data_IF_053502435446
#
_entry.id   IF_053502435446
#
_cell.length_a   1.000
_cell.length_b   1.000
_cell.length_c   1.000
_cell.angle_alpha   90.00
_cell.angle_beta   90.00
_cell.angle_gamma   90.00
#
_symmetry.space_group_name_H-M   'P 1'
#
loop_
_entity.id
_entity.type
_entity.pdbx_description
1 polymer ?
#
# COMPACT_ATOMS: atom_id res chain seq x y z
N UNK A 1 -29.36 20.71 1.98
CA UNK A 1 -28.56 19.63 1.74
C UNK A 1 -27.45 20.00 1.01
N UNK A 2 -26.75 21.08 0.51
CA UNK A 2 -25.59 21.97 -0.27
C UNK A 2 -24.91 22.19 0.84
N UNK A 3 -25.12 22.65 2.03
CA UNK A 3 -24.63 23.33 3.15
C UNK A 3 -23.72 22.28 3.70
N UNK A 4 -24.43 20.93 3.79
CA UNK A 4 -24.07 20.06 4.71
C UNK A 4 -22.98 19.54 4.08
N UNK A 5 -22.50 19.23 2.91
CA UNK A 5 -22.04 18.86 1.85
C UNK A 5 -20.53 19.76 1.74
N UNK A 6 -21.51 21.36 1.70
CA UNK A 6 -19.90 22.06 1.39
C UNK A 6 -19.03 21.83 2.96
N UNK A 7 -19.48 21.73 3.95
CA UNK A 7 -19.06 21.89 5.28
C UNK A 7 -18.48 20.74 5.36
N UNK A 8 -18.91 19.83 5.00
CA UNK A 8 -18.28 18.08 5.47
C UNK A 8 -16.82 17.94 4.22
N UNK A 9 -16.66 18.79 3.20
CA UNK A 9 -16.10 19.28 1.92
C UNK A 9 -15.24 19.91 2.66
N UNK A 10 -15.14 21.11 3.49
CA UNK A 10 -14.14 21.77 4.06
C UNK A 10 -13.39 21.44 4.94
N UNK A 11 -14.11 20.38 5.83
CA UNK A 11 -13.88 20.17 6.96
C UNK A 11 -12.49 18.69 6.55
N UNK A 12 -13.04 17.73 5.83
CA UNK A 12 -12.34 16.87 5.00
C UNK A 12 -11.06 17.52 4.50
N UNK A 13 -10.88 18.78 3.45
CA UNK A 13 -9.74 19.17 3.24
C UNK A 13 -8.93 19.66 4.44
N UNK A 14 -8.99 20.32 5.31
CA UNK A 14 -8.43 20.54 6.79
C UNK A 14 -7.92 19.32 7.22
N UNK A 15 -8.09 18.25 7.15
CA UNK A 15 -8.07 17.31 8.22
C UNK A 15 -6.73 16.33 7.46
N UNK A 16 -7.13 16.33 5.53
CA UNK A 16 -6.11 16.15 4.60
C UNK A 16 -4.20 17.00 4.92
N UNK A 17 -5.13 18.51 4.87
CA UNK A 17 -3.95 19.23 4.96
C UNK A 17 -3.05 19.37 6.35
N UNK A 18 -3.66 18.49 7.35
CA UNK A 18 -3.32 18.27 8.98
C UNK A 18 -2.02 16.96 8.88
N UNK A 19 -2.35 15.90 7.59
CA UNK A 19 -2.07 14.84 7.21
C UNK A 19 -1.12 15.02 6.35
N UNK A 20 -1.25 16.18 5.25
CA UNK A 20 -0.24 16.55 5.13
C UNK A 20 1.06 16.85 6.07
N UNK A 21 0.63 17.83 6.59
CA UNK A 21 1.87 18.78 7.64
C UNK A 21 2.16 17.70 8.12
N UNK A 22 1.72 16.82 8.98
CA UNK A 22 2.61 15.34 9.68
C UNK A 22 3.08 14.53 9.20
N UNK A 23 2.79 14.17 7.63
CA UNK A 23 3.83 13.80 7.00
C UNK A 23 4.92 14.43 6.56
N UNK A 24 4.96 15.71 5.84
CA UNK A 24 6.15 16.73 5.84
C UNK A 24 7.36 16.54 6.94
N UNK A 25 6.41 17.00 8.38
CA UNK A 25 7.48 17.16 9.57
C UNK A 25 7.98 15.75 9.86
N UNK A 26 7.54 14.36 9.75
CA UNK A 26 7.97 13.73 10.47
C UNK A 26 8.95 12.74 9.59
N UNK A 27 8.03 12.93 8.06
CA UNK A 27 9.08 11.55 7.00
C UNK A 27 9.68 12.56 5.84
N UNK A 28 9.92 13.75 5.90
CA UNK A 28 10.85 14.61 4.84
C UNK A 28 12.52 15.27 5.89
N UNK A 29 12.34 15.46 6.87
CA UNK A 29 13.33 16.38 7.60
C UNK A 29 14.57 15.09 7.48
N UNK A 30 15.48 15.14 6.92
CA UNK A 30 16.72 14.67 6.85
C UNK A 30 16.86 13.67 6.14
N UNK A 31 15.36 12.85 5.64
CA UNK A 31 15.73 11.71 4.66
C UNK A 31 16.81 11.18 3.75
N UNK A 32 17.46 12.34 3.03
CA UNK A 32 18.71 11.79 2.37
C UNK A 32 19.82 11.98 3.20
N UNK A 33 19.70 12.42 4.82
CA UNK A 33 21.55 12.39 5.40
C UNK A 33 21.70 11.20 5.85
N UNK A 34 20.99 9.83 6.64
CA UNK A 34 21.63 8.95 6.79
C UNK A 34 21.95 8.00 5.65
N UNK A 35 23.15 7.42 6.36
CA UNK A 35 23.02 6.32 4.75
C UNK A 35 22.31 5.05 4.40
N UNK A 36 22.36 4.50 3.55
CA UNK A 36 21.44 3.27 3.30
C UNK A 36 21.86 2.17 4.27
N UNK A 37 20.93 1.53 4.92
CA UNK A 37 21.26 0.53 5.93
C UNK A 37 19.86 -0.60 5.11
N UNK A 38 20.57 -1.98 5.85
CA UNK A 38 19.65 -3.24 5.47
C UNK A 38 19.63 -3.68 3.93
N UNK A 39 18.10 -3.35 3.55
CA UNK A 39 18.26 -4.18 1.81
C UNK A 39 18.07 -2.57 1.25
N UNK A 40 18.33 -1.25 1.63
CA UNK A 40 18.33 -0.11 0.63
C UNK A 40 19.23 -0.47 -0.23
N UNK A 41 20.83 -0.65 -0.09
CA UNK A 41 21.53 -0.91 -1.45
C UNK A 41 20.91 -1.60 -2.01
N UNK A 42 20.72 -2.98 -2.10
CA UNK A 42 20.01 -3.64 -3.17
C UNK A 42 18.83 -3.45 -3.95
N UNK A 43 17.99 -2.45 -3.46
CA UNK A 43 16.80 -1.75 -4.10
C UNK A 43 17.30 -0.50 -4.94
N UNK A 44 18.16 0.39 -4.68
CA UNK A 44 19.04 1.30 -4.90
C UNK A 44 19.64 0.49 -6.52
N UNK A 45 20.18 -0.05 -6.69
CA UNK A 45 21.01 -0.62 -7.33
C UNK A 45 20.38 -1.52 -8.63
N UNK A 46 19.09 -2.31 -8.11
CA UNK A 46 18.75 -2.59 -9.26
C UNK A 46 17.65 -1.19 -9.92
N UNK A 47 17.08 -0.86 -9.24
CA UNK A 47 16.53 0.62 -9.81
C UNK A 47 17.44 1.45 -10.88
N UNK A 48 18.73 1.32 -10.18
CA UNK A 48 19.78 2.04 -10.62
C UNK A 48 19.97 1.23 -12.45
N UNK A 49 20.01 0.01 -12.10
CA UNK A 49 20.07 -0.90 -13.57
C UNK A 49 19.09 -1.01 -14.42
N UNK A 50 17.92 -0.48 -13.78
CA UNK A 50 16.58 -0.55 -14.75
C UNK A 50 16.54 0.46 -15.35
N UNK A 51 17.01 1.56 -14.85
CA UNK A 51 17.11 3.25 -15.40
C UNK A 51 18.36 2.97 -16.71
N UNK A 52 19.39 2.08 -16.12
CA UNK A 52 20.38 2.08 -17.22
C UNK A 52 20.34 1.33 -18.56
N UNK A 53 19.86 0.19 -17.91
CA UNK A 53 19.53 -0.92 -19.14
C UNK A 53 18.22 -0.69 -19.84
N UNK A 54 17.26 0.64 -19.48
CA UNK A 54 16.37 -0.24 -19.80
C UNK A 54 15.04 -1.26 -19.72
N UNK A 55 15.71 -2.13 -19.04
CA UNK A 55 14.87 -3.49 -18.57
C UNK A 55 14.02 -3.67 -17.25
N UNK A 56 12.74 -3.24 -17.51
CA UNK A 56 12.13 -2.66 -16.26
C UNK A 56 11.46 -4.52 -15.85
N UNK A 57 11.82 -5.65 -16.84
CA UNK A 57 10.61 -6.75 -16.38
C UNK A 57 11.81 -7.53 -15.48
N UNK A 58 12.94 -7.69 -15.65
CA UNK A 58 13.94 -8.64 -15.23
C UNK A 58 14.94 -7.72 -14.01
N UNK A 59 14.44 -7.53 -12.86
CA UNK A 59 15.96 -7.45 -12.02
C UNK A 59 16.64 -7.80 -11.89
N UNK A 60 17.87 -6.80 -12.23
CA UNK A 60 19.37 -7.38 -12.13
C UNK A 60 20.13 -6.96 -10.93
N UNK A 61 20.89 -7.82 -10.36
CA UNK A 61 22.00 -7.41 -9.13
C UNK A 61 23.56 -7.80 -9.45
N UNK A 62 24.44 -6.97 -9.78
CA UNK A 62 25.68 -7.17 -10.38
C UNK A 62 25.53 -8.18 -11.13
N UNK A 63 25.13 -7.83 -12.14
CA UNK A 63 25.04 -8.38 -13.41
C UNK A 63 24.37 -10.00 -13.50
N UNK A 64 23.64 -10.34 -12.29
CA UNK A 64 22.95 -11.49 -12.73
C UNK A 64 21.24 -11.10 -12.20
N UNK A 65 20.66 -12.27 -12.57
CA UNK A 65 19.04 -11.97 -12.59
C UNK A 65 18.40 -12.35 -10.87
N UNK A 66 18.17 -11.37 -10.24
CA UNK A 66 17.24 -10.99 -8.90
C UNK A 66 16.20 -11.79 -8.61
N UNK A 67 15.93 -12.99 -8.69
CA UNK A 67 14.18 -13.43 -8.42
C UNK A 67 13.48 -13.71 -7.20
N UNK A 68 14.55 -12.81 -5.60
CA UNK A 68 13.94 -13.39 -4.65
C UNK A 68 12.87 -12.83 -3.95
N UNK A 69 12.75 -11.35 -4.91
CA UNK A 69 11.41 -10.54 -4.52
C UNK A 69 10.95 -9.97 -5.93
N UNK A 70 9.64 -9.68 -6.15
CA UNK A 70 9.28 -9.06 -7.36
C UNK A 70 9.25 -7.85 -7.35
N UNK A 71 9.23 -6.93 -8.26
CA UNK A 71 10.43 -5.56 -8.88
C UNK A 71 9.37 -4.33 -8.56
N UNK A 72 8.34 -4.44 -7.85
CA UNK A 72 7.04 -3.21 -7.69
C UNK A 72 8.07 -2.27 -6.90
N UNK A 73 8.62 -2.53 -5.73
CA UNK A 73 9.18 -1.31 -4.82
C UNK A 73 10.33 -0.47 -5.81
N UNK A 74 11.42 -1.45 -6.77
CA UNK A 74 11.89 -0.96 -7.62
C UNK A 74 11.75 -0.42 -8.48
N UNK A 75 10.44 -0.77 -9.26
CA UNK A 75 9.97 0.02 -9.99
C UNK A 75 9.68 1.78 -9.30
N UNK A 76 9.04 1.26 -8.22
CA UNK A 76 8.66 3.27 -7.82
C UNK A 76 9.95 3.68 -7.59
N UNK A 77 10.94 3.05 -6.75
CA UNK A 77 12.02 3.24 -6.87
C UNK A 77 13.20 4.29 -7.80
N UNK A 78 12.75 3.55 -9.32
CA UNK A 78 13.43 3.89 -10.63
C UNK A 78 12.34 5.08 -11.16
N UNK A 79 11.26 4.99 -10.94
CA UNK A 79 10.21 6.18 -11.16
C UNK A 79 10.80 7.26 -10.65
N UNK A 80 11.07 7.42 -9.19
CA UNK A 80 11.11 8.16 -8.49
C UNK A 80 12.53 8.88 -8.88
N UNK A 81 13.87 8.33 -8.70
CA UNK A 81 15.01 8.19 -9.58
C UNK A 81 14.93 9.02 -11.07
N UNK A 82 13.90 8.47 -11.74
CA UNK A 82 13.89 9.35 -13.14
C UNK A 82 12.93 10.86 -13.24
N UNK A 83 12.54 10.62 -12.24
CA UNK A 83 11.72 12.07 -11.96
C UNK A 83 12.57 13.07 -11.36
N UNK A 84 13.45 12.81 -10.65
CA UNK A 84 15.04 13.69 -9.77
C UNK A 84 15.97 14.07 -10.62
N UNK A 85 15.99 12.98 -11.52
CA UNK A 85 16.97 12.80 -12.00
C UNK A 85 18.25 11.99 -11.69
N UNK A 86 18.13 11.48 -10.12
CA UNK A 86 19.76 10.58 -9.75
C UNK A 86 18.57 9.39 -8.74
N UNK A 87 19.30 8.69 -8.73
CA UNK A 87 18.88 7.94 -7.16
C UNK A 87 19.90 7.70 -6.75
N UNK A 88 19.26 8.55 -5.01
CA UNK A 88 20.28 8.72 -3.95
C UNK A 88 19.19 8.29 -3.13
N UNK A 89 19.64 8.56 -1.60
CA UNK A 89 19.05 8.31 -0.37
C UNK A 89 17.77 8.78 -0.48
N UNK A 90 17.49 10.35 -0.69
CA UNK A 90 15.93 11.06 -0.69
C UNK A 90 15.58 10.72 -1.88
N UNK A 91 15.50 10.00 -2.77
CA UNK A 91 15.11 9.93 -4.33
C UNK A 91 14.42 8.54 -3.81
N UNK A 92 14.90 7.56 -3.48
CA UNK A 92 14.83 6.22 -3.24
C UNK A 92 14.01 6.12 -1.85
N UNK A 93 13.75 6.92 -1.05
CA UNK A 93 12.75 6.86 0.18
C UNK A 93 11.68 7.41 -0.16
N UNK A 94 11.66 8.73 -0.66
CA UNK A 94 10.59 9.37 -1.56
C UNK A 94 9.44 7.98 -1.88
N UNK A 95 9.45 6.78 -2.21
CA UNK A 95 8.36 6.26 -2.39
C UNK A 95 7.35 5.51 -1.19
N UNK A 96 8.38 5.33 -0.13
CA UNK A 96 7.93 4.82 1.08
C UNK A 96 7.32 6.32 2.02
N UNK A 97 7.82 7.15 1.75
CA UNK A 97 6.95 8.36 2.17
C UNK A 97 5.40 8.85 1.78
N UNK A 98 5.32 7.96 0.34
CA UNK A 98 3.99 8.41 -0.34
C UNK A 98 3.42 7.36 -0.21
N UNK A 99 3.58 5.98 -0.19
CA UNK A 99 3.05 4.52 0.28
C UNK A 99 2.78 4.82 2.17
N UNK A 100 3.06 6.00 2.90
CA UNK A 100 2.69 5.56 4.08
C UNK A 100 1.73 6.92 4.34
N UNK A 101 2.16 7.92 3.51
CA UNK A 101 0.87 8.85 3.33
C UNK A 101 -0.23 8.13 2.93
N UNK A 102 -0.49 7.77 1.77
CA UNK A 102 -1.51 6.80 1.27
C UNK A 102 -2.14 6.29 2.06
N UNK A 103 -1.38 5.49 2.88
CA UNK A 103 -2.04 4.36 4.19
C UNK A 103 -2.65 5.48 5.14
N UNK A 104 -2.58 6.34 5.66
CA UNK A 104 -3.19 6.93 6.58
C UNK A 104 -3.74 7.75 5.69
N UNK A 105 -4.33 8.17 4.55
CA UNK A 105 -5.71 8.39 3.60
C UNK A 105 -6.37 7.52 3.71
N UNK A 106 -5.75 5.94 3.32
CA UNK A 106 -6.80 5.27 3.38
C UNK A 106 -7.70 4.93 5.26
N UNK A 107 -6.68 4.88 5.75
CA UNK A 107 -7.50 4.41 7.20
C UNK A 107 -8.39 5.84 7.52
N UNK A 108 -7.93 6.90 7.02
CA UNK A 108 -9.06 8.33 7.24
C UNK A 108 -10.15 7.76 6.47
N UNK A 109 -9.96 7.62 5.33
CA UNK A 109 -11.80 7.59 4.23
C UNK A 109 -12.36 6.27 4.82
N UNK A 110 -11.30 5.45 4.66
CA UNK A 110 -12.01 3.81 4.73
C UNK A 110 -12.57 3.68 6.58
N UNK A 111 -12.62 4.52 7.20
CA UNK A 111 -13.12 3.86 9.24
C UNK A 111 -13.98 4.86 9.23
N UNK A 112 -14.88 5.69 8.22
CA UNK A 112 -16.40 6.37 8.35
C UNK A 112 -17.07 5.31 8.98
N UNK A 113 -17.48 4.63 8.96
CA UNK A 113 -18.30 3.98 9.28
C UNK A 113 -18.48 3.70 10.94
N UNK A 114 -17.23 3.45 11.08
CA UNK A 114 -16.78 3.14 12.79
C UNK A 114 -16.02 3.99 13.72
N UNK A 115 -15.62 5.19 12.86
CA UNK A 115 -15.14 6.59 14.05
C UNK A 115 -15.57 8.14 13.29
N UNK A 116 -16.39 8.13 13.87
CA UNK A 116 -16.70 10.13 13.90
C UNK A 116 -15.20 10.98 12.85
N UNK A 117 -15.44 12.06 12.91
CA UNK A 117 -14.19 13.00 11.99
C UNK A 117 -13.07 12.15 13.26
N UNK A 118 -13.11 13.28 13.84
CA UNK A 118 -11.91 13.43 15.30
C UNK A 118 -11.50 11.99 15.57
N UNK A 119 -12.35 10.79 15.64
CA UNK A 119 -11.59 9.39 15.42
C UNK A 119 -10.82 9.00 13.97
N UNK A 120 -11.80 9.26 12.95
CA UNK A 120 -10.69 9.23 11.86
C UNK A 120 -9.21 9.67 12.09
N UNK A 121 -9.47 11.50 12.27
CA UNK A 121 -8.25 12.27 12.35
C UNK A 121 -7.00 11.56 13.03
N UNK A 122 -7.40 11.03 14.31
CA UNK A 122 -6.87 10.27 15.37
C UNK A 122 -5.93 8.98 14.32
N UNK A 123 -6.88 8.16 14.29
CA UNK A 123 -6.09 6.98 13.72
C UNK A 123 -5.25 7.08 12.41
N UNK A 124 -5.62 8.00 11.59
CA UNK A 124 -4.90 8.49 10.58
C UNK A 124 -3.30 9.20 11.31
N UNK A 125 -3.21 10.00 11.67
CA UNK A 125 -2.30 10.83 12.52
C UNK A 125 -1.56 9.57 13.02
N UNK A 126 -2.41 8.93 13.99
CA UNK A 126 -1.25 7.86 14.92
C UNK A 126 -0.86 6.23 13.77
N UNK A 127 -1.36 6.07 12.48
CA UNK A 127 -0.86 5.52 11.80
C UNK A 127 0.22 5.94 11.57
N UNK A 128 0.49 7.53 11.11
CA UNK A 128 1.74 8.22 10.73
C UNK A 128 2.98 8.37 12.06
N UNK A 129 2.93 8.29 13.10
CA UNK A 129 3.69 8.62 14.20
C UNK A 129 3.79 7.08 14.98
N UNK A 130 3.06 6.10 14.22
CA UNK A 130 3.50 4.88 14.89
C UNK A 130 4.91 4.59 14.80
N UNK A 131 5.79 4.30 15.61
CA UNK A 131 6.97 3.91 15.62
C UNK A 131 7.93 3.07 14.47
N UNK A 132 7.07 1.87 14.48
CA UNK A 132 7.12 0.81 13.23
C UNK A 132 7.37 1.62 12.04
N UNK A 133 5.92 2.34 11.68
CA UNK A 133 5.78 2.72 10.74
C UNK A 133 6.49 4.06 10.38
N UNK A 134 6.74 4.83 11.38
CA UNK A 134 8.30 6.01 11.51
C UNK A 134 9.28 5.56 10.75
N UNK A 135 9.71 4.45 11.03
CA UNK A 135 11.07 3.61 10.57
C UNK A 135 10.88 3.37 8.96
N UNK A 136 9.93 2.62 8.79
CA UNK A 136 10.12 1.86 7.79
C UNK A 136 9.29 2.67 6.54
N UNK A 137 8.69 3.83 6.77
CA UNK A 137 8.33 5.02 5.78
C UNK A 137 9.31 5.80 5.34
N UNK A 138 10.46 5.57 6.22
CA UNK A 138 11.69 6.88 6.07
C UNK A 138 13.00 5.73 5.13
N UNK A 139 13.28 4.34 5.30
CA UNK A 139 13.67 3.24 4.72
C UNK A 139 13.02 2.95 3.14
N UNK A 140 13.90 2.77 2.01
CA UNK A 140 13.35 2.41 0.73
C UNK A 140 13.50 0.87 0.47
N UNK A 141 12.43 0.69 1.79
CA UNK A 141 12.40 -0.94 1.69
C UNK A 141 10.70 -1.28 1.67
N UNK A 142 10.86 -2.82 1.17
CA UNK A 142 9.36 -3.09 0.51
C UNK A 142 8.05 -3.27 1.63
N UNK A 143 8.62 -2.94 2.93
CA UNK A 143 7.28 -3.08 4.08
C UNK A 143 6.72 -2.25 3.90
N UNK A 144 6.70 -0.23 3.39
CA UNK A 144 5.74 0.55 3.86
C UNK A 144 4.70 0.22 2.20
N UNK A 145 4.97 0.30 1.18
CA UNK A 145 4.69 -0.27 -0.05
C UNK A 145 3.66 -1.71 0.44
N UNK A 146 3.79 -2.82 1.34
CA UNK A 146 3.52 -3.54 1.40
C UNK A 146 2.22 -3.23 2.09
N UNK A 147 2.59 -2.56 3.73
CA UNK A 147 1.27 -2.22 4.48
C UNK A 147 0.68 -1.41 3.82
N UNK A 148 0.67 -0.54 3.10
CA UNK A 148 -0.34 0.42 1.99
C UNK A 148 -1.14 -0.83 1.67
N UNK A 149 -0.70 -1.71 0.55
CA UNK A 149 -1.62 -3.10 -0.25
C UNK A 149 -2.17 -3.69 0.90
N UNK A 150 -1.96 -4.20 2.10
CA UNK A 150 -2.98 -4.99 3.14
C UNK A 150 -3.67 -4.23 3.45
N UNK A 151 -3.13 -2.78 3.81
CA UNK A 151 -4.73 -2.27 4.51
C UNK A 151 -5.41 -2.03 3.75
N UNK A 152 -5.73 -1.68 2.45
CA UNK A 152 -6.34 -1.54 1.34
C UNK A 152 -6.72 -2.40 1.30
N UNK A 153 -6.38 -3.41 1.23
CA UNK A 153 -7.55 -4.85 0.72
C UNK A 153 -8.09 -4.95 1.55
N UNK A 154 -7.93 -5.28 2.87
CA UNK A 154 -8.85 -5.23 4.33
C UNK A 154 -9.75 -4.61 4.47
N UNK A 155 -9.40 -3.40 4.26
CA UNK A 155 -10.50 -2.23 4.36
C UNK A 155 -11.82 -2.11 3.52
N UNK A 156 -10.84 -2.42 1.95
CA UNK A 156 -12.13 -2.47 1.07
C UNK A 156 -13.04 -3.80 1.15
N UNK A 157 -12.17 -5.02 1.45
CA UNK A 157 -13.22 -6.01 1.33
C UNK A 157 -14.28 -5.96 2.72
N UNK A 158 -13.76 -5.10 3.93
CA UNK A 158 -14.61 -5.57 4.98
C UNK A 158 -15.61 -4.37 4.99
N UNK A 159 -15.41 -3.26 4.85
CA UNK A 159 -16.38 -1.97 4.25
C UNK A 159 -17.32 -2.44 2.26
N UNK A 160 -16.74 -3.19 1.79
CA UNK A 160 -17.51 -4.00 0.59
C UNK A 160 -18.82 -4.70 1.29
N UNK A 161 -18.08 -6.10 2.28
CA UNK A 161 -19.02 -6.89 3.09
C UNK A 161 -19.79 -6.28 3.71
N UNK A 162 -19.57 -4.94 4.69
CA UNK A 162 -20.71 -4.59 5.37
C UNK A 162 -21.83 -3.66 4.50
N UNK A 163 -21.47 -3.03 3.63
CA UNK A 163 -22.00 -2.84 2.70
C UNK A 163 -22.86 -3.70 1.39
N UNK A 164 -22.66 -4.58 1.89
CA UNK A 164 -23.09 -5.76 1.14
C UNK A 164 -23.29 -5.61 -0.52
N UNK A 165 -21.66 -5.17 -1.00
CA UNK A 165 -21.67 -5.53 -2.03
C UNK A 165 -21.73 -7.02 -2.78
N UNK A 166 -21.96 -6.90 -4.01
CA UNK A 166 -22.32 -8.24 -4.54
C UNK A 166 -20.88 -8.88 -4.55
N UNK A 167 -21.02 -10.87 -4.39
CA UNK A 167 -19.86 -11.34 -4.23
C UNK A 167 -18.60 -11.29 -4.96
N UNK A 168 -18.99 -10.67 -6.67
CA UNK A 168 -18.10 -10.66 -8.04
C UNK A 168 -17.28 -9.25 -7.44
N UNK A 169 -18.51 -8.24 -7.18
CA UNK A 169 -17.52 -7.31 -6.23
C UNK A 169 -16.98 -7.24 -5.70
N UNK A 170 -16.97 -7.74 -4.33
CA UNK A 170 -16.44 -7.59 -3.51
C UNK A 170 -15.35 -8.49 -3.47
N UNK A 171 -14.92 -10.08 -4.17
CA UNK A 171 -13.82 -10.56 -4.14
C UNK A 171 -13.31 -10.37 -5.60
N UNK A 172 -13.69 -9.53 -6.31
CA UNK A 172 -12.76 -8.96 -7.35
C UNK A 172 -11.77 -8.08 -7.45
N UNK A 173 -12.67 -7.18 -6.42
CA UNK A 173 -11.46 -5.87 -5.73
C UNK A 173 -10.31 -6.29 -5.58
N UNK A 174 -10.41 -7.15 -4.11
CA UNK A 174 -9.75 -7.12 -3.19
C UNK A 174 -8.77 -8.09 -4.06
N UNK A 175 -9.00 -9.21 -4.57
CA UNK A 175 -8.40 -10.14 -5.38
C UNK A 175 -7.45 -9.60 -6.24
N UNK A 176 -7.81 -8.62 -6.82
CA UNK A 176 -7.29 -7.57 -7.77
C UNK A 176 -6.03 -6.62 -7.30
N UNK A 177 -6.44 -5.86 -6.21
CA UNK A 177 -5.72 -5.62 -5.26
C UNK A 177 -4.49 -6.62 -4.78
N UNK A 178 -5.10 -7.45 -4.31
CA UNK A 178 -3.58 -9.11 -4.07
C UNK A 178 -3.16 -9.45 -5.03
N UNK A 179 -3.40 -8.87 -6.49
CA UNK A 179 -2.80 -9.49 -7.82
C UNK A 179 -1.64 -8.22 -7.48
N UNK A 180 -1.33 -7.30 -7.45
CA UNK A 180 -0.94 -6.02 -6.98
C UNK A 180 0.21 -5.99 -6.17
N UNK A 181 -0.82 -6.62 -4.83
CA UNK A 181 0.18 -6.70 -3.94
C UNK A 181 1.25 -8.32 -3.96
N UNK A 182 0.96 -9.16 -4.82
CA UNK A 182 1.94 -10.11 -5.12
C UNK A 182 3.39 -9.93 -5.79
N UNK A 183 3.33 -8.89 -6.43
CA UNK A 183 4.53 -8.17 -6.59
C UNK A 183 5.43 -6.71 -5.99
N UNK A 184 4.89 -6.98 -4.57
CA UNK A 184 5.76 -6.34 -3.90
C UNK A 184 6.39 -7.31 -3.36
N UNK A 185 5.60 -8.66 -2.59
CA UNK A 185 6.66 -9.74 -1.58
C UNK A 185 5.78 -11.31 -1.99
N UNK A 186 5.54 -11.04 -3.20
CA UNK A 186 5.17 -12.14 -3.73
C UNK A 186 3.68 -13.37 -2.36
N UNK A 187 3.36 -14.57 -2.84
CA UNK A 187 2.63 -15.14 -1.57
C UNK A 187 2.27 -14.47 -0.19
N UNK A 188 3.19 -13.49 0.33
CA UNK A 188 2.82 -13.28 1.18
C UNK A 188 1.50 -12.73 1.58
N UNK A 189 0.86 -11.87 0.54
CA UNK A 189 0.34 -10.90 0.52
C UNK A 189 -1.35 -11.84 0.93
N UNK A 190 -1.22 -13.24 0.34
CA UNK A 190 -2.62 -13.48 -0.29
C UNK A 190 -2.62 -14.56 1.36
N UNK A 191 -1.83 -14.69 2.18
CA UNK A 191 -1.10 -15.31 3.56
C UNK A 191 -1.98 -14.37 4.30
N UNK A 192 -1.62 -13.15 4.41
CA UNK A 192 -2.23 -11.77 4.85
C UNK A 192 -3.95 -11.73 4.97
N UNK A 193 -4.05 -11.79 3.51
CA UNK A 193 -5.63 -11.65 3.43
C UNK A 193 -6.67 -12.66 3.56
N UNK A 194 -6.34 -13.61 3.24
CA UNK A 194 -6.79 -15.21 3.84
C UNK A 194 -6.94 -15.51 5.07
N UNK A 195 -6.12 -15.28 6.01
CA UNK A 195 -5.91 -15.64 7.38
C UNK A 195 -6.50 -14.23 8.17
N UNK A 196 -7.14 -13.35 7.43
CA UNK A 196 -7.76 -12.43 8.20
C UNK A 196 -9.19 -12.65 7.71
N UNK A 197 -9.51 -12.87 6.53
CA UNK A 197 -11.32 -12.69 5.91
C UNK A 197 -11.78 -14.62 6.41
N UNK A 198 -10.95 -15.00 6.29
CA UNK A 198 -10.99 -17.01 6.35
C UNK A 198 -11.93 -16.43 8.05
N UNK A 199 -11.18 -16.43 9.21
CA UNK A 199 -11.55 -16.58 10.57
C UNK A 199 -12.74 -15.65 10.88
N UNK A 200 -12.40 -14.17 9.68
CA UNK A 200 -13.81 -13.20 10.19
C UNK A 200 -15.18 -14.07 10.18
N UNK A 201 -15.03 -14.40 8.52
CA UNK A 201 -16.09 -15.55 8.16
C UNK A 201 -17.01 -16.56 8.81
N UNK A 202 -15.53 -17.36 9.31
CA UNK A 202 -16.07 -18.37 10.64
C UNK A 202 -16.64 -17.82 11.67
N UNK A 203 -15.98 -16.61 12.14
CA UNK A 203 -16.93 -16.15 12.95
C UNK A 203 -17.97 -15.56 13.03
N UNK A 204 -17.83 -14.89 11.72
CA UNK A 204 -19.46 -14.60 11.55
C UNK A 204 -20.34 -15.88 11.28
N UNK A 205 -20.28 -16.67 10.81
CA UNK A 205 -20.74 -18.24 10.23
C UNK A 205 -21.54 -18.28 8.99
N UNK A 206 -20.38 -17.28 7.89
CA UNK A 206 -20.67 -17.13 6.82
C UNK A 206 -19.46 -17.36 5.35
N UNK A 207 -19.03 -18.73 6.08
CA UNK A 207 -18.18 -19.04 5.11
C UNK A 207 -18.49 -19.83 3.87
N UNK A 208 -19.91 -20.02 3.59
CA UNK A 208 -20.11 -20.42 2.26
C UNK A 208 -19.75 -19.19 1.27
N UNK A 209 -19.99 -17.56 1.62
CA UNK A 209 -19.39 -16.23 1.13
C UNK A 209 -17.79 -16.47 0.32
N UNK A 210 -17.14 -17.69 0.73
CA UNK A 210 -15.85 -18.02 0.43
C UNK A 210 -15.65 -19.01 -0.68
N UNK A 211 -16.73 -19.75 -0.64
CA UNK A 211 -17.52 -20.69 -1.47
C UNK A 211 -17.76 -20.67 -2.75
N UNK A 212 -18.04 -19.03 -2.91
CA UNK A 212 -19.38 -18.53 -3.29
C UNK A 212 -18.47 -18.49 -5.26
N UNK A 213 -19.31 -18.06 -6.25
CA UNK A 213 -18.94 -18.17 -7.54
C UNK A 213 -18.24 -16.46 -7.76
N UNK A 214 -18.46 -15.41 -6.68
CA UNK A 214 -17.54 -14.15 -6.71
C UNK A 214 -16.53 -14.48 -6.53
N UNK A 215 -16.11 -15.62 -5.23
CA UNK A 215 -14.72 -15.57 -5.03
C UNK A 215 -14.04 -16.55 -6.29
N UNK A 216 -14.59 -17.34 -6.82
CA UNK A 216 -14.17 -18.12 -7.99
C UNK A 216 -13.33 -16.94 -9.01
N UNK A 217 -14.53 -15.86 -9.26
CA UNK A 217 -14.41 -15.03 -10.15
C UNK A 217 -13.27 -14.55 -9.62
N UNK A 218 -13.20 -13.85 -8.27
CA UNK A 218 -12.12 -13.07 -8.06
C UNK A 218 -10.42 -13.85 -8.03
N UNK A 219 -10.75 -14.82 -7.94
CA UNK A 219 -9.64 -15.87 -8.53
C UNK A 219 -9.40 -15.86 -9.70
N UNK A 220 -9.86 -15.75 -10.73
CA UNK A 220 -9.63 -15.71 -12.00
C UNK A 220 -8.99 -14.34 -12.33
N UNK A 221 -9.51 -13.11 -12.02
CA UNK A 221 -8.59 -11.86 -11.62
C UNK A 221 -7.56 -11.76 -11.10
N UNK A 222 -7.13 -12.32 -10.23
CA UNK A 222 -5.90 -12.58 -9.39
C UNK A 222 -4.50 -13.03 -10.74
N UNK A 223 -5.45 -14.18 -11.32
CA UNK A 223 -4.48 -15.14 -12.19
C UNK A 223 -4.49 -14.22 -12.85
N UNK A 224 -5.13 -13.66 -14.10
CA UNK A 224 -4.73 -12.97 -14.84
C UNK A 224 -3.91 -11.57 -14.46
N UNK A 225 -4.05 -11.11 -13.36
CA UNK A 225 -2.70 -9.87 -12.87
C UNK A 225 -1.29 -10.68 -12.57
N UNK A 226 -1.79 -12.33 -12.51
CA UNK A 226 -0.09 -12.46 -11.91
C UNK A 226 0.13 -13.55 -13.15
N UNK A 227 -0.58 -13.29 -14.25
CA UNK A 227 0.24 -13.56 -15.74
C UNK A 227 0.57 -12.60 -17.00
N UNK A 228 0.06 -11.79 -16.29
CA UNK A 228 0.86 -10.17 -16.92
C UNK A 228 1.91 -9.67 -16.13
#
# INVERSE_FOLDING_TARGET
>A
MATNLLIDKETSIKDIAILVLFTLIAYIPFLGLPPWEGNEPLRVIIAKEMIQTGNWIMPILHGKPYLAKPPLMNWLIAISGSLFGTVNEWTSRLPSVVTTFITSLIVYFSTQRWLGREGRLFTAVMTLVMTGILKKGREAEIECLHIMIITSILLVWINGYLRRWKPALLWGISLFLTGIGFLSKGPQVLMFFYMTVIPYLLYRRKISLFFSKGHLFGMIILIIVLST
#
